data_IF_299387765319
#
_entry.id   IF_299387765319
#
_cell.length_a   1.000
_cell.length_b   1.000
_cell.length_c   1.000
_cell.angle_alpha   90.00
_cell.angle_beta   90.00
_cell.angle_gamma   90.00
#
_symmetry.space_group_name_H-M   'P 1'
#
loop_
_entity.id
_entity.type
_entity.pdbx_description
1 polymer ?
#
# COMPACT_ATOMS: atom_id res chain seq x y z
N UNK A 1 -4.45 -12.73 -38.35
CA UNK A 1 -4.99 -11.02 -38.36
C UNK A 1 -5.76 -10.89 -36.76
N UNK A 2 -5.37 -9.84 -35.56
CA UNK A 2 -5.41 -9.85 -34.31
C UNK A 2 -4.64 -8.60 -33.93
N UNK A 3 -5.27 -7.57 -34.70
CA UNK A 3 -4.61 -6.10 -33.67
C UNK A 3 -5.87 -4.74 -33.89
N UNK A 4 -6.25 -4.61 -32.87
CA UNK A 4 -7.40 -3.92 -32.72
C UNK A 4 -8.05 -3.43 -31.21
N UNK A 5 -7.32 -4.01 -30.51
CA UNK A 5 -8.22 -4.15 -28.85
C UNK A 5 -6.95 -3.21 -27.81
N UNK A 6 -6.43 -2.94 -28.13
CA UNK A 6 -5.01 -1.80 -27.30
C UNK A 6 -5.30 -0.33 -27.47
N UNK A 7 -6.11 0.23 -27.60
CA UNK A 7 -6.62 1.45 -27.22
C UNK A 7 -7.54 2.36 -26.44
N UNK A 8 -8.57 1.34 -25.70
CA UNK A 8 -9.56 1.44 -25.21
C UNK A 8 -9.28 1.15 -23.15
N UNK A 9 -7.91 0.60 -22.91
CA UNK A 9 -7.68 0.51 -21.51
C UNK A 9 -6.91 1.70 -20.56
N UNK A 10 -6.88 2.85 -21.36
CA UNK A 10 -5.76 3.32 -20.96
C UNK A 10 -6.80 4.76 -20.23
N UNK A 11 -7.77 5.09 -20.25
CA UNK A 11 -8.87 5.98 -19.34
C UNK A 11 -9.38 5.37 -18.27
N UNK A 12 -9.11 4.42 -18.15
CA UNK A 12 -9.50 3.56 -16.63
C UNK A 12 -8.85 3.97 -15.75
N UNK A 13 -7.59 4.30 -15.59
CA UNK A 13 -6.86 4.79 -14.25
C UNK A 13 -7.25 5.79 -13.30
N UNK A 14 -8.35 6.82 -13.40
CA UNK A 14 -8.46 7.50 -12.41
C UNK A 14 -10.00 7.45 -11.37
N UNK A 15 -10.12 5.94 -11.40
CA UNK A 15 -11.07 5.99 -10.21
C UNK A 15 -10.43 4.85 -9.30
N UNK A 16 -10.41 5.28 -7.93
CA UNK A 16 -9.40 4.98 -7.24
C UNK A 16 -9.62 3.17 -6.46
N UNK A 17 -9.85 2.78 -7.19
CA UNK A 17 -10.15 1.38 -7.02
C UNK A 17 -9.65 0.70 -8.25
N UNK A 18 -8.49 -0.26 -7.97
CA UNK A 18 -7.78 -1.30 -9.17
C UNK A 18 -8.05 -2.11 -9.14
N UNK A 19 -9.51 -1.96 -9.52
CA UNK A 19 -9.52 -4.05 -10.47
C UNK A 19 -8.44 -4.63 -11.53
N UNK A 20 -8.27 -4.97 -11.87
CA UNK A 20 -7.92 -5.62 -13.65
C UNK A 20 -9.26 -5.85 -13.78
N UNK A 21 -9.11 -5.31 -15.51
CA UNK A 21 -9.57 -4.95 -16.34
C UNK A 21 -10.28 -6.45 -16.72
N UNK A 22 -10.03 -7.31 -16.44
CA UNK A 22 -9.95 -8.58 -17.19
C UNK A 22 -11.03 -9.34 -15.41
N UNK A 23 -10.98 -8.57 -14.49
CA UNK A 23 -11.40 -9.05 -13.30
C UNK A 23 -13.12 -8.65 -14.06
N UNK A 24 -13.69 -7.43 -13.66
CA UNK A 24 -14.36 -6.15 -13.96
C UNK A 24 -15.47 -6.86 -15.76
N UNK A 25 -14.61 -7.37 -16.29
CA UNK A 25 -15.22 -7.95 -17.68
C UNK A 25 -15.57 -9.49 -17.33
N UNK A 26 -15.43 -10.34 -16.21
CA UNK A 26 -15.93 -11.56 -15.83
C UNK A 26 -16.71 -11.64 -15.11
N UNK A 27 -16.93 -10.46 -14.28
CA UNK A 27 -17.84 -9.80 -13.83
C UNK A 27 -19.24 -9.47 -14.77
N UNK A 28 -18.81 -8.60 -15.65
CA UNK A 28 -20.15 -8.14 -16.43
C UNK A 28 -20.47 -9.18 -17.21
N UNK A 29 -19.70 -10.27 -17.30
CA UNK A 29 -19.77 -11.84 -18.33
C UNK A 29 -21.22 -12.61 -17.53
N UNK A 30 -20.81 -12.44 -16.41
CA UNK A 30 -21.80 -12.95 -15.33
C UNK A 30 -23.35 -12.45 -15.18
N UNK A 31 -23.01 -11.30 -16.12
CA UNK A 31 -24.82 -10.95 -16.35
C UNK A 31 -25.67 -11.61 -17.27
N UNK A 32 -27.03 -12.20 -16.88
CA UNK A 32 -27.81 -12.75 -18.04
C UNK A 32 -28.52 -12.05 -19.25
N UNK A 33 -28.49 -10.47 -19.00
CA UNK A 33 -28.66 -9.50 -19.78
C UNK A 33 -27.92 -8.76 -20.94
N UNK A 34 -27.87 -8.53 -22.01
CA UNK A 34 -27.03 -7.41 -22.63
C UNK A 34 -27.03 -6.12 -21.72
N UNK A 35 -25.35 -5.71 -21.39
CA UNK A 35 -24.95 -4.85 -20.36
C UNK A 35 -24.43 -4.35 -20.88
N UNK A 36 -24.02 -2.98 -21.62
CA UNK A 36 -22.96 -2.08 -22.71
C UNK A 36 -22.64 -1.19 -21.17
N UNK A 37 -21.86 -0.55 -20.83
CA UNK A 37 -21.36 0.53 -19.95
C UNK A 37 -20.29 1.40 -20.98
N UNK A 38 -20.91 3.00 -21.02
CA UNK A 38 -20.44 3.50 -21.87
C UNK A 38 -20.25 5.02 -21.14
N UNK A 39 -19.41 6.15 -21.55
CA UNK A 39 -19.22 7.28 -20.80
C UNK A 39 -20.37 8.36 -20.78
N UNK A 40 -20.94 9.80 -20.84
CA UNK A 40 -22.07 10.39 -20.87
C UNK A 40 -22.36 10.77 -22.30
N UNK A 41 -21.38 11.31 -23.20
CA UNK A 41 -21.00 11.06 -24.54
C UNK A 41 -21.80 9.86 -25.34
N UNK A 42 -21.91 8.80 -24.58
CA UNK A 42 -22.60 7.82 -25.46
C UNK A 42 -21.48 6.61 -25.94
N UNK A 43 -19.92 7.04 -26.00
CA UNK A 43 -18.85 6.06 -26.52
C UNK A 43 -19.13 4.95 -25.53
N UNK A 44 -18.83 3.41 -26.13
CA UNK A 44 -18.96 2.55 -25.41
C UNK A 44 -17.27 2.37 -24.59
N UNK A 45 -17.21 1.89 -23.08
CA UNK A 45 -16.06 1.59 -23.14
C UNK A 45 -16.25 0.15 -22.77
N UNK A 46 -17.62 -0.57 -22.41
CA UNK A 46 -17.34 -2.01 -21.83
C UNK A 46 -18.88 -2.74 -22.57
N UNK A 47 -18.63 -4.19 -23.25
CA UNK A 47 -19.71 -4.44 -23.07
C UNK A 47 -19.41 -6.32 -22.88
N UNK A 48 -20.42 -6.84 -22.42
CA UNK A 48 -20.92 -7.92 -21.79
C UNK A 48 -20.79 -9.02 -22.59
N UNK A 49 -20.34 -9.80 -22.30
CA UNK A 49 -20.65 -11.52 -24.02
C UNK A 49 -22.39 -11.31 -24.95
N UNK A 50 -23.32 -10.98 -23.41
CA UNK A 50 -24.65 -10.89 -24.51
C UNK A 50 -24.84 -9.93 -25.14
N UNK A 51 -24.47 -8.54 -24.57
CA UNK A 51 -24.28 -7.28 -25.59
C UNK A 51 -23.92 -7.78 -26.54
N UNK A 52 -22.41 -7.90 -26.83
CA UNK A 52 -21.42 -8.19 -27.97
C UNK A 52 -22.79 -9.05 -28.95
N UNK A 53 -22.96 -10.31 -28.70
CA UNK A 53 -23.89 -10.84 -29.55
C UNK A 53 -25.31 -9.76 -29.77
N UNK A 54 -26.16 -9.47 -29.30
CA UNK A 54 -26.93 -8.97 -29.51
C UNK A 54 -26.60 -8.01 -30.75
N UNK A 55 -25.55 -7.24 -30.54
CA UNK A 55 -24.90 -6.05 -31.48
C UNK A 55 -24.60 -6.32 -33.01
N UNK A 56 -24.00 -7.78 -32.60
CA UNK A 56 -23.41 -8.41 -33.59
C UNK A 56 -24.74 -9.09 -34.80
N UNK A 57 -25.87 -9.00 -34.52
CA UNK A 57 -27.09 -9.64 -34.79
C UNK A 57 -28.18 -8.81 -35.35
N UNK A 58 -27.12 -7.23 -34.93
CA UNK A 58 -28.07 -5.71 -35.98
C UNK A 58 -27.09 -5.34 -36.45
N UNK A 59 -25.96 -5.65 -36.85
CA UNK A 59 -24.70 -5.58 -38.08
C UNK A 59 -23.97 -4.84 -37.84
N UNK A 60 -23.46 -4.63 -35.94
CA UNK A 60 -22.97 -3.44 -35.61
C UNK A 60 -21.26 -4.35 -34.91
N UNK A 61 -20.80 -5.58 -36.11
CA UNK A 61 -19.86 -5.18 -35.68
C UNK A 61 -18.87 -5.34 -34.66
N UNK A 62 -18.08 -3.79 -34.45
CA UNK A 62 -17.09 -3.38 -33.47
C UNK A 62 -17.61 -2.48 -32.43
N UNK A 63 -17.98 -3.03 -31.38
CA UNK A 63 -18.78 -2.06 -30.19
C UNK A 63 -17.71 -0.75 -30.39
N UNK A 64 -16.65 -0.83 -30.21
CA UNK A 64 -15.54 0.52 -29.54
C UNK A 64 -15.96 1.65 -30.70
N UNK A 65 -16.48 1.79 -31.91
CA UNK A 65 -16.72 2.85 -32.99
C UNK A 65 -18.09 3.01 -32.81
N UNK A 66 -18.98 2.43 -32.00
CA UNK A 66 -20.33 2.60 -31.67
C UNK A 66 -20.38 3.69 -30.56
N UNK A 67 -21.65 4.70 -30.85
CA UNK A 67 -22.17 5.65 -30.03
C UNK A 67 -23.63 5.28 -29.66
N UNK A 68 -23.76 4.65 -28.33
CA UNK A 68 -24.97 3.81 -28.27
C UNK A 68 -25.82 4.50 -27.92
N UNK A 69 -26.27 5.92 -27.83
CA UNK A 69 -27.59 6.89 -27.58
C UNK A 69 -27.44 7.11 -29.01
N UNK A 70 -26.83 7.72 -29.84
CA UNK A 70 -27.01 8.15 -31.95
C UNK A 70 -27.09 6.74 -32.26
N UNK A 71 -26.79 5.67 -32.19
CA UNK A 71 -26.21 4.61 -33.26
C UNK A 71 -27.38 3.59 -33.01
N UNK A 72 -27.97 3.61 -31.54
CA UNK A 72 -28.96 2.32 -31.27
C UNK A 72 -30.21 2.75 -30.81
N UNK A 73 -30.09 3.56 -29.27
CA UNK A 73 -31.19 4.16 -28.90
C UNK A 73 -31.76 5.37 -29.09
N UNK A 74 -31.13 5.98 -30.85
CA UNK A 74 -31.78 7.20 -31.23
C UNK A 74 -32.15 8.59 -30.62
N UNK A 75 -31.57 8.82 -29.83
CA UNK A 75 -31.79 9.80 -28.50
C UNK A 75 -30.27 10.51 -28.54
N UNK A 76 -30.68 12.02 -28.26
CA UNK A 76 -29.64 12.76 -27.72
C UNK A 76 -28.57 12.72 -26.96
N UNK A 77 -26.95 12.45 -26.75
CA UNK A 77 -26.60 12.36 -25.50
C UNK A 77 -26.39 13.91 -24.66
N UNK A 78 -27.17 14.70 -24.85
CA UNK A 78 -27.59 15.84 -24.16
C UNK A 78 -28.82 15.82 -23.62
N UNK A 79 -30.28 14.64 -23.78
CA UNK A 79 -31.29 14.45 -23.61
C UNK A 79 -31.10 13.66 -22.23
N UNK A 80 -30.22 12.63 -22.69
CA UNK A 80 -29.83 11.76 -21.80
C UNK A 80 -28.83 12.37 -20.40
N UNK A 81 -27.75 13.38 -20.48
CA UNK A 81 -27.59 14.00 -19.52
C UNK A 81 -28.35 14.82 -18.93
N UNK A 82 -29.54 15.64 -19.33
CA UNK A 82 -30.34 16.39 -18.95
C UNK A 82 -31.35 15.66 -18.11
N UNK A 83 -31.94 14.95 -18.52
CA UNK A 83 -32.89 13.73 -18.01
C UNK A 83 -31.91 13.44 -16.62
N UNK A 84 -30.97 13.13 -16.78
CA UNK A 84 -30.23 12.59 -15.36
C UNK A 84 -29.66 13.69 -14.18
N UNK A 85 -29.32 14.65 -14.39
CA UNK A 85 -29.48 16.02 -14.04
C UNK A 85 -30.70 16.46 -13.31
N UNK A 86 -31.37 16.09 -14.14
CA UNK A 86 -33.28 16.27 -13.31
C UNK A 86 -33.46 15.57 -12.31
N UNK A 87 -32.42 14.61 -11.88
CA UNK A 87 -32.89 13.33 -10.88
C UNK A 87 -33.44 11.98 -11.01
N UNK A 88 -33.58 11.80 -12.69
CA UNK A 88 -34.14 10.85 -13.14
C UNK A 88 -32.38 9.56 -13.19
N UNK A 89 -32.78 8.85 -12.04
CA UNK A 89 -31.56 7.69 -12.07
C UNK A 89 -31.53 6.48 -13.17
N UNK A 90 -33.26 5.97 -13.56
CA UNK A 90 -32.77 5.05 -14.52
C UNK A 90 -34.44 5.69 -15.43
N UNK A 91 -33.98 5.37 -16.87
CA UNK A 91 -34.28 5.81 -17.73
C UNK A 91 -34.48 4.74 -19.00
N UNK A 92 -35.83 4.44 -19.18
CA UNK A 92 -36.75 3.96 -20.22
C UNK A 92 -36.88 4.18 -21.32
N UNK A 93 -36.02 3.03 -22.69
CA UNK A 93 -35.56 3.74 -23.99
C UNK A 93 -36.13 3.04 -24.24
N UNK A 94 -36.87 3.13 -25.48
CA UNK A 94 -37.32 2.46 -26.52
C UNK A 94 -36.31 2.71 -27.87
N UNK A 95 -35.33 1.74 -28.28
CA UNK A 95 -34.69 1.71 -29.19
C UNK A 95 -35.18 1.12 -30.11
N UNK A 96 -34.56 1.75 -31.52
CA UNK A 96 -34.93 1.24 -33.48
C UNK A 96 -33.74 1.01 -33.76
N UNK A 97 -33.48 -0.21 -34.72
CA UNK A 97 -32.26 -0.82 -35.32
C UNK A 97 -33.42 -0.96 -36.74
N UNK A 98 -32.55 -1.03 -38.23
CA UNK A 98 -33.37 -1.61 -39.25
C UNK A 98 -34.05 -2.90 -39.10
N UNK A 99 -33.79 -3.36 -37.96
CA UNK A 99 -34.66 -4.12 -37.92
C UNK A 99 -35.42 -5.19 -37.19
N UNK A 100 -35.33 -4.70 -35.98
CA UNK A 100 -36.50 -4.72 -35.03
C UNK A 100 -36.20 -3.13 -33.83
N UNK A 101 -37.44 -3.10 -33.14
CA UNK A 101 -37.34 -2.39 -31.60
C UNK A 101 -37.09 -3.37 -30.73
N UNK A 102 -36.42 -2.61 -29.26
CA UNK A 102 -36.29 -2.83 -28.62
C UNK A 102 -36.17 -1.95 -27.26
N UNK A 103 -36.46 -2.69 -26.23
CA UNK A 103 -36.29 -1.62 -25.01
C UNK A 103 -34.71 -1.81 -24.44
N UNK A 104 -34.49 -0.86 -23.75
CA UNK A 104 -33.43 -0.46 -23.35
C UNK A 104 -33.63 0.48 -22.02
N UNK A 105 -32.85 0.05 -20.76
CA UNK A 105 -33.33 0.88 -19.23
C UNK A 105 -31.88 1.46 -19.66
N UNK A 106 -31.47 2.63 -19.39
CA UNK A 106 -30.36 3.23 -19.17
C UNK A 106 -29.74 3.83 -17.85
N UNK A 107 -29.07 3.51 -17.20
CA UNK A 107 -29.13 3.66 -15.59
C UNK A 107 -27.61 4.36 -15.65
N UNK A 108 -27.51 5.53 -15.01
CA UNK A 108 -26.32 6.27 -14.06
C UNK A 108 -26.06 5.51 -13.09
N UNK A 109 -24.17 5.58 -13.06
CA UNK A 109 -23.12 5.04 -12.56
C UNK A 109 -23.12 6.19 -11.16
N UNK A 110 -23.55 6.57 -10.33
CA UNK A 110 -22.89 7.21 -8.87
C UNK A 110 -21.68 7.37 -9.10
N UNK A 111 -21.04 8.26 -8.82
CA UNK A 111 -19.55 8.78 -8.77
C UNK A 111 -18.62 8.83 -9.80
N UNK A 112 -19.35 7.83 -10.76
CA UNK A 112 -18.84 8.27 -12.16
C UNK A 112 -19.36 8.81 -12.96
N UNK A 113 -18.23 9.14 -14.44
CA UNK A 113 -18.91 9.24 -15.77
C UNK A 113 -19.45 8.31 -16.63
N UNK A 114 -20.18 7.18 -16.08
CA UNK A 114 -20.82 6.42 -16.53
C UNK A 114 -22.18 5.84 -16.59
N UNK A 115 -22.03 5.44 -18.08
CA UNK A 115 -24.17 4.93 -17.77
C UNK A 115 -23.91 3.74 -18.04
N UNK A 116 -24.59 3.15 -17.37
CA UNK A 116 -24.95 1.24 -17.97
C UNK A 116 -26.05 1.41 -18.25
N UNK A 117 -26.25 0.43 -19.86
CA UNK A 117 -27.46 0.26 -20.73
C UNK A 117 -27.57 -1.13 -20.70
N UNK A 118 -28.70 -1.32 -20.31
CA UNK A 118 -29.28 -2.65 -20.33
C UNK A 118 -30.27 -3.02 -20.97
N UNK A 119 -29.86 -3.91 -22.07
CA UNK A 119 -31.42 -4.11 -23.40
C UNK A 119 -32.22 -5.56 -22.45
N UNK A 120 -33.57 -4.90 -22.75
CA UNK A 120 -34.46 -6.20 -22.48
C UNK A 120 -34.43 -7.12 -23.44
N UNK A 121 -34.87 -8.47 -23.33
CA UNK A 121 -34.64 -9.62 -24.12
C UNK A 121 -36.20 -9.57 -24.56
N UNK A 122 -36.89 -9.13 -25.86
CA UNK A 122 -38.00 -9.12 -26.64
C UNK A 122 -38.03 -10.60 -27.40
N UNK A 123 -37.87 -11.71 -26.53
CA UNK A 123 -38.36 -12.91 -27.39
C UNK A 123 -39.71 -13.46 -26.87
N UNK A 124 -40.97 -13.04 -28.06
CA UNK A 124 -42.04 -13.80 -27.65
C UNK A 124 -42.16 -15.38 -27.64
N UNK A 125 -42.32 -15.71 -26.63
CA UNK A 125 -42.82 -17.54 -26.29
C UNK A 125 -41.48 -18.47 -25.56
N UNK A 126 -41.88 -18.30 -23.92
CA UNK A 126 -41.89 -19.71 -23.76
C UNK A 126 -41.95 -19.47 -22.12
N UNK A 127 -43.24 -19.93 -21.28
CA UNK A 127 -43.72 -19.85 -20.19
C UNK A 127 -42.81 -20.50 -19.16
N UNK A 128 -41.52 -20.56 -19.38
CA UNK A 128 -40.65 -21.49 -18.28
C UNK A 128 -40.01 -21.15 -17.36
N UNK A 129 -40.23 -19.45 -17.16
CA UNK A 129 -39.62 -18.43 -16.42
C UNK A 129 -40.57 -18.09 -15.26
N UNK A 130 -41.47 -18.78 -14.90
CA UNK A 130 -42.68 -18.53 -14.24
C UNK A 130 -41.82 -18.68 -12.27
N UNK A 131 -41.38 -19.76 -12.56
CA UNK A 131 -41.04 -20.71 -11.18
C UNK A 131 -39.18 -20.43 -10.84
N UNK A 132 -38.34 -19.56 -11.96
CA UNK A 132 -36.75 -19.38 -11.70
C UNK A 132 -37.07 -17.66 -10.86
N UNK A 133 -37.99 -16.95 -11.13
CA UNK A 133 -38.32 -15.65 -10.87
C UNK A 133 -38.32 -15.49 -9.09
N UNK A 134 -38.84 -16.26 -8.59
CA UNK A 134 -38.49 -16.34 -7.16
C UNK A 134 -37.57 -16.28 -6.13
N UNK A 135 -36.24 -17.46 -7.27
CA UNK A 135 -35.23 -17.85 -6.51
C UNK A 135 -34.40 -16.88 -6.77
N UNK A 136 -34.40 -16.04 -8.17
CA UNK A 136 -33.37 -14.94 -8.44
C UNK A 136 -33.75 -13.67 -7.52
N UNK A 137 -34.84 -13.83 -7.52
CA UNK A 137 -35.37 -12.22 -6.14
C UNK A 137 -34.44 -12.75 -4.56
N UNK A 138 -35.06 -14.05 -4.45
CA UNK A 138 -34.18 -14.43 -3.34
C UNK A 138 -33.01 -14.32 -3.17
N UNK A 139 -31.93 -14.92 -3.92
CA UNK A 139 -30.59 -14.78 -4.02
C UNK A 139 -30.20 -13.55 -4.64
N UNK A 140 -30.82 -12.44 -4.82
CA UNK A 140 -30.31 -10.71 -4.95
C UNK A 140 -30.83 -10.21 -3.71
N UNK A 141 -32.06 -10.75 -2.92
CA UNK A 141 -31.97 -10.01 -1.29
C UNK A 141 -31.00 -10.67 -0.80
N UNK A 142 -30.65 -12.37 -0.82
CA UNK A 142 -29.31 -13.04 0.29
C UNK A 142 -28.34 -11.93 0.16
N UNK A 143 -27.72 -12.02 -1.31
CA UNK A 143 -26.89 -10.97 -1.08
C UNK A 143 -26.78 -9.89 -0.86
N UNK A 144 -27.97 -8.83 -1.14
CA UNK A 144 -27.93 -7.61 -0.53
C UNK A 144 -28.07 -7.57 1.43
N UNK A 145 -28.51 -8.53 2.08
CA UNK A 145 -28.06 -8.96 2.94
C UNK A 145 -26.78 -9.17 3.62
N UNK A 146 -25.99 -9.86 2.77
CA UNK A 146 -24.86 -10.28 3.07
C UNK A 146 -23.44 -9.18 2.87
N UNK A 147 -24.18 -7.86 1.81
CA UNK A 147 -23.42 -6.94 1.32
C UNK A 147 -23.22 -5.85 2.38
N UNK A 148 -24.88 -5.50 2.78
CA UNK A 148 -25.01 -4.69 3.99
C UNK A 148 -24.44 -5.30 5.24
N UNK A 149 -24.64 -6.72 5.99
CA UNK A 149 -23.72 -7.07 7.01
C UNK A 149 -22.23 -7.16 7.00
N UNK A 150 -21.89 -7.30 5.25
CA UNK A 150 -20.07 -6.88 5.60
C UNK A 150 -19.79 -5.65 5.57
N UNK A 151 -20.79 -4.94 5.03
CA UNK A 151 -19.95 -3.64 4.65
C UNK A 151 -20.23 -2.65 7.09
N UNK A 152 -21.45 -3.26 7.34
CA UNK A 152 -21.72 -3.10 8.80
C UNK A 152 -20.48 -3.64 9.76
N UNK A 153 -19.95 -4.68 9.22
CA UNK A 153 -18.66 -5.79 10.08
C UNK A 153 -17.47 -4.59 9.85
N UNK A 154 -16.93 -4.24 8.35
CA UNK A 154 -16.28 -3.55 7.42
C UNK A 154 -15.94 -1.88 8.70
N UNK A 155 -17.23 -1.32 8.70
CA UNK A 155 -16.99 -0.20 9.68
C UNK A 155 -16.78 -0.02 11.28
N UNK A 156 -17.91 -1.23 11.65
CA UNK A 156 -17.67 -1.66 12.72
C UNK A 156 -16.05 -1.85 12.94
N UNK A 157 -15.00 -2.90 12.62
CA UNK A 157 -13.48 -2.84 12.76
C UNK A 157 -13.09 -1.90 12.59
N UNK A 158 -13.39 -0.81 11.47
CA UNK A 158 -12.77 0.40 11.43
C UNK A 158 -12.47 1.54 12.63
N UNK A 159 -13.63 1.12 13.14
CA UNK A 159 -14.45 1.94 14.66
C UNK A 159 -13.04 1.21 15.82
N UNK A 160 -13.00 -0.10 15.61
CA UNK A 160 -12.28 -0.76 16.72
C UNK A 160 -11.23 -0.25 16.82
N UNK A 161 -10.57 -0.24 15.34
CA UNK A 161 -9.06 -0.06 14.96
C UNK A 161 -9.07 1.56 15.40
N UNK A 162 -10.14 2.45 14.95
CA UNK A 162 -9.46 3.77 15.32
C UNK A 162 -9.72 4.15 16.98
N UNK A 163 -10.28 3.36 17.73
CA UNK A 163 -10.72 3.66 19.36
C UNK A 163 -9.37 3.11 19.75
N UNK A 164 -8.79 1.65 19.07
CA UNK A 164 -7.81 1.04 19.37
C UNK A 164 -6.73 2.14 19.17
N UNK A 165 -6.35 2.58 18.40
CA UNK A 165 -5.43 3.90 18.26
C UNK A 165 -5.24 4.77 18.62
N UNK A 166 -6.48 5.17 19.36
CA UNK A 166 -6.33 6.56 20.21
C UNK A 166 -6.03 6.09 21.50
N UNK A 167 -6.51 4.81 21.66
CA UNK A 167 -6.13 4.62 23.24
C UNK A 167 -4.90 4.33 23.75
N UNK A 168 -4.25 3.30 22.31
CA UNK A 168 -2.81 3.17 22.61
C UNK A 168 -1.78 4.66 22.46
N UNK A 169 -2.14 5.75 21.89
CA UNK A 169 -1.33 6.88 21.74
C UNK A 169 -2.17 7.50 23.20
N UNK A 170 -2.65 7.33 23.48
CA UNK A 170 -3.04 8.45 24.71
C UNK A 170 -2.21 7.24 26.10
N UNK A 171 -2.33 6.50 26.31
CA UNK A 171 -1.83 5.60 27.22
C UNK A 171 -0.23 5.67 27.11
N UNK A 172 0.08 5.55 26.23
CA UNK A 172 1.80 5.80 25.84
C UNK A 172 1.80 6.93 26.12
N UNK A 173 1.21 8.27 25.95
CA UNK A 173 1.30 9.70 26.59
C UNK A 173 1.69 9.56 28.02
N UNK A 174 0.49 9.11 28.53
CA UNK A 174 0.69 8.77 29.75
C UNK A 174 1.38 8.20 30.64
N UNK A 175 2.16 6.85 29.83
CA UNK A 175 3.03 6.80 30.32
C UNK A 175 5.13 7.61 30.36
N UNK A 176 4.57 8.09 29.30
CA UNK A 176 6.07 8.58 28.95
C UNK A 176 6.29 10.01 30.00
N UNK A 177 5.18 10.49 30.27
CA UNK A 177 5.77 11.57 31.47
C UNK A 177 6.22 11.18 32.42
N UNK A 178 5.29 9.65 33.62
CA UNK A 178 6.19 9.58 34.78
C UNK A 178 7.54 8.73 33.93
N UNK A 179 7.91 8.33 33.03
CA UNK A 179 9.23 7.87 32.90
C UNK A 179 10.22 9.17 33.21
N UNK A 180 9.28 10.00 32.40
CA UNK A 180 10.63 11.08 32.44
C UNK A 180 11.23 11.65 33.34
N UNK A 181 10.06 11.90 34.43
CA UNK A 181 10.36 12.19 35.76
C UNK A 181 11.22 10.81 36.22
N UNK A 182 11.28 10.12 36.44
CA UNK A 182 11.70 8.98 36.73
C UNK A 182 13.28 8.96 36.61
N UNK A 183 13.37 9.12 34.92
CA UNK A 183 14.65 9.55 34.56
C UNK A 183 15.16 10.51 35.26
N UNK A 184 14.90 11.84 35.16
CA UNK A 184 15.22 12.40 35.65
C UNK A 184 15.75 12.36 37.18
N UNK A 185 15.10 11.57 37.55
CA UNK A 185 15.26 11.29 39.35
C UNK A 185 17.13 10.61 39.66
N UNK A 186 16.76 9.13 38.51
CA UNK A 186 18.14 8.66 38.17
C UNK A 186 19.67 9.46 38.02
N UNK A 187 19.44 10.86 37.52
CA UNK A 187 20.31 11.85 36.76
C UNK A 187 21.12 12.68 37.76
N UNK A 188 20.29 12.98 38.54
CA UNK A 188 19.76 13.54 39.89
C UNK A 188 20.75 13.59 40.83
N UNK A 189 20.58 11.36 40.96
CA UNK A 189 21.26 10.83 42.08
C UNK A 189 22.80 10.49 41.76
N UNK A 190 22.74 10.27 40.01
CA UNK A 190 24.03 9.83 39.52
C UNK A 190 25.09 10.78 39.48
N UNK A 191 24.06 12.08 39.32
CA UNK A 191 25.17 13.40 39.56
C UNK A 191 25.59 14.09 40.49
N UNK A 192 25.40 12.91 41.71
CA UNK A 192 25.77 13.01 43.15
C UNK A 192 25.71 14.55 43.97
N UNK A 193 24.26 15.10 42.71
CA UNK A 193 24.02 16.15 43.61
C UNK A 193 23.02 16.33 44.65
N UNK A 194 22.76 15.02 45.24
CA UNK A 194 21.72 15.23 46.47
C UNK A 194 22.77 14.07 47.56
N UNK A 195 23.83 13.93 47.02
CA UNK A 195 24.70 13.17 48.48
C UNK A 195 25.79 12.06 47.69
N UNK A 196 26.40 11.38 48.46
CA UNK A 196 27.55 10.90 47.90
C UNK A 196 27.03 9.37 47.73
N UNK A 197 27.13 8.68 46.70
CA UNK A 197 26.29 7.12 46.83
C UNK A 197 27.77 6.16 47.17
N UNK A 198 27.15 5.26 47.69
CA UNK A 198 27.90 3.61 47.94
C UNK A 198 28.53 3.19 46.36
N UNK A 199 29.23 1.99 46.22
CA UNK A 199 29.77 2.24 44.74
C UNK A 199 28.30 0.71 44.69
N UNK A 200 27.76 0.09 45.37
CA UNK A 200 26.60 -0.81 45.47
C UNK A 200 25.55 -0.23 44.80
N UNK A 201 25.17 1.24 45.50
CA UNK A 201 24.12 2.09 45.09
C UNK A 201 24.08 2.11 43.93
N UNK A 202 25.06 2.92 43.38
CA UNK A 202 25.48 3.70 42.06
C UNK A 202 25.62 2.50 41.14
N UNK A 203 25.42 0.90 41.25
CA UNK A 203 25.72 0.42 40.05
C UNK A 203 23.87 -0.15 40.32
N UNK A 204 23.33 -0.64 41.35
CA UNK A 204 21.94 -0.38 41.44
C UNK A 204 20.91 0.68 40.81
N UNK A 205 21.72 1.77 40.88
CA UNK A 205 21.03 2.99 39.84
C UNK A 205 21.18 3.16 38.81
N UNK A 206 22.39 2.72 38.21
CA UNK A 206 22.88 2.40 36.61
C UNK A 206 21.91 1.54 36.23
N UNK A 207 21.79 0.23 36.59
CA UNK A 207 20.95 -1.07 35.78
C UNK A 207 19.61 -0.27 35.98
N UNK A 208 18.81 -0.04 37.07
CA UNK A 208 17.16 0.54 37.37
C UNK A 208 17.28 1.64 35.75
N UNK A 209 18.23 2.51 35.80
CA UNK A 209 18.30 3.91 34.92
C UNK A 209 18.04 3.19 33.35
N UNK A 210 19.43 2.23 33.41
CA UNK A 210 19.05 1.10 31.80
C UNK A 210 17.91 0.56 31.60
N UNK A 211 17.09 0.35 32.71
CA UNK A 211 15.98 -0.78 32.48
C UNK A 211 14.48 0.44 32.43
N UNK A 212 14.14 2.01 33.17
CA UNK A 212 13.96 2.80 32.65
C UNK A 212 13.94 2.96 31.22
N UNK A 213 15.51 3.08 30.92
CA UNK A 213 15.36 3.89 29.30
C UNK A 213 14.77 2.60 28.18
N UNK A 214 15.37 1.68 28.48
CA UNK A 214 14.60 0.55 28.17
C UNK A 214 13.36 0.69 27.80
N UNK A 215 12.20 0.60 28.67
CA UNK A 215 10.98 1.44 29.19
C UNK A 215 10.47 2.33 28.18
N UNK A 216 11.35 3.30 28.07
CA UNK A 216 10.88 4.72 27.72
C UNK A 216 10.95 4.61 26.07
N UNK A 217 12.01 3.71 25.61
CA UNK A 217 11.82 3.13 24.10
C UNK A 217 10.80 1.99 23.58
N UNK A 218 10.62 1.16 24.45
CA UNK A 218 9.58 0.12 23.75
C UNK A 218 8.16 1.32 23.90
N UNK A 219 8.28 1.89 24.87
CA UNK A 219 6.83 2.96 24.39
C UNK A 219 6.88 3.53 23.18
N UNK A 220 7.66 4.49 23.62
CA UNK A 220 8.49 4.93 22.26
C UNK A 220 7.99 4.31 20.74
N UNK A 221 8.39 3.32 20.60
CA UNK A 221 7.85 2.04 19.24
C UNK A 221 6.60 1.79 18.90
N UNK A 222 5.86 1.86 20.28
CA UNK A 222 4.38 1.35 20.11
C UNK A 222 3.93 2.77 19.85
N UNK A 223 3.80 3.65 20.28
CA UNK A 223 3.65 5.07 20.09
C UNK A 223 3.61 5.33 18.70
N UNK A 224 5.07 5.13 17.62
CA UNK A 224 5.42 5.12 16.44
C UNK A 224 4.30 3.83 15.75
N UNK A 225 4.57 2.91 16.23
CA UNK A 225 3.70 2.25 15.23
C UNK A 225 2.24 2.22 15.74
N UNK A 226 1.43 2.86 16.39
CA UNK A 226 -0.15 3.28 16.98
C UNK A 226 -0.30 4.54 15.66
N UNK A 227 0.48 5.02 15.24
CA UNK A 227 0.81 6.43 14.89
C UNK A 227 0.39 5.72 13.21
N UNK A 228 1.50 4.39 12.62
CA UNK A 228 2.13 4.10 11.66
C UNK A 228 0.06 3.54 11.05
N UNK A 229 -0.07 2.65 12.06
CA UNK A 229 -1.56 1.27 11.59
C UNK A 229 -2.53 2.75 11.65
N UNK A 230 -3.42 3.71 12.24
CA UNK A 230 -4.13 4.49 12.00
C UNK A 230 -4.08 4.91 10.58
N UNK A 231 -2.61 4.97 9.62
CA UNK A 231 -2.73 5.84 8.21
C UNK A 231 -2.98 7.36 8.27
N UNK A 232 -2.48 7.61 9.41
CA UNK A 232 -2.38 8.97 9.40
C UNK A 232 -0.52 10.03 9.57
N UNK A 233 0.02 8.87 9.00
CA UNK A 233 1.25 9.19 8.84
C UNK A 233 1.41 10.17 7.42
N UNK A 234 1.73 11.27 7.75
CA UNK A 234 1.84 12.33 7.45
C UNK A 234 3.43 12.40 6.88
N UNK A 235 3.54 12.46 5.84
CA UNK A 235 5.39 12.25 5.52
C UNK A 235 5.44 14.10 5.28
N UNK A 236 6.65 14.55 6.02
CA UNK A 236 7.11 15.87 5.64
C UNK A 236 8.09 15.85 4.26
N UNK A 237 8.13 15.97 3.13
CA UNK A 237 8.65 15.46 2.29
C UNK A 237 9.64 16.87 2.01
N UNK A 238 10.89 16.98 1.98
CA UNK A 238 11.56 17.91 2.12
C UNK A 238 13.09 17.71 1.38
N UNK A 239 13.45 18.61 0.59
CA UNK A 239 15.15 18.42 0.13
C UNK A 239 15.87 18.53 0.68
N UNK A 240 16.61 17.28 1.02
CA UNK A 240 17.54 16.94 1.75
C UNK A 240 18.85 15.94 1.42
N UNK A 241 19.71 15.92 2.09
CA UNK A 241 20.93 15.20 1.28
C UNK A 241 20.77 13.64 2.87
N UNK A 242 20.63 12.78 1.80
CA UNK A 242 20.70 11.43 2.81
C UNK A 242 22.32 10.80 3.06
N UNK A 243 22.84 11.50 2.44
CA UNK A 243 24.25 11.00 3.08
C UNK A 243 24.24 11.72 4.72
N UNK A 244 24.49 13.41 4.53
CA UNK A 244 24.28 13.64 6.07
C UNK A 244 23.09 12.64 7.31
N UNK A 245 22.05 12.31 6.21
CA UNK A 245 21.02 11.98 7.53
C UNK A 245 21.72 10.57 7.95
N UNK A 246 22.32 9.60 7.11
CA UNK A 246 22.88 8.42 7.62
C UNK A 246 24.11 9.01 8.31
N UNK A 247 25.36 9.31 7.94
CA UNK A 247 26.09 10.09 8.67
C UNK A 247 25.66 10.02 10.21
N UNK A 248 24.97 11.79 10.17
CA UNK A 248 24.33 11.89 11.87
C UNK A 248 24.37 10.49 12.77
N UNK A 249 23.02 9.70 11.64
CA UNK A 249 22.56 8.70 12.62
C UNK A 249 24.14 7.81 13.08
N UNK A 250 24.88 7.45 11.82
CA UNK A 250 26.11 6.48 12.36
C UNK A 250 26.85 6.94 13.60
N UNK A 251 27.34 8.28 13.88
CA UNK A 251 28.20 9.08 14.42
C UNK A 251 26.70 8.81 15.75
N UNK A 252 25.65 8.99 16.12
CA UNK A 252 24.84 8.46 17.17
C UNK A 252 24.86 7.32 17.78
N UNK A 253 24.82 5.75 16.32
CA UNK A 253 25.25 4.77 16.81
C UNK A 253 26.55 4.58 17.34
N UNK A 254 27.46 5.71 17.26
CA UNK A 254 29.17 4.79 17.28
C UNK A 254 29.81 4.45 18.59
N UNK A 255 28.70 4.69 19.84
CA UNK A 255 29.11 4.58 21.16
C UNK A 255 28.20 2.96 21.36
N UNK A 256 27.42 2.82 21.13
CA UNK A 256 26.79 2.20 21.27
C UNK A 256 27.26 0.63 20.79
N UNK A 257 27.64 0.75 19.53
CA UNK A 257 28.52 -0.56 19.01
C UNK A 257 30.19 -0.39 19.50
N UNK A 258 30.73 0.88 19.90
CA UNK A 258 31.82 0.71 20.98
C UNK A 258 31.77 0.14 22.15
N UNK A 259 30.89 0.31 22.80
CA UNK A 259 30.47 -0.54 23.93
C UNK A 259 29.96 -1.80 23.77
N UNK A 260 29.78 -2.36 22.94
CA UNK A 260 29.56 -3.62 22.29
C UNK A 260 30.65 -4.59 21.64
N UNK A 261 31.85 -3.66 21.89
CA UNK A 261 32.77 -4.03 20.47
C UNK A 261 32.61 -4.42 19.36
N UNK A 262 31.60 -4.13 18.80
CA UNK A 262 31.42 -4.49 17.23
C UNK A 262 31.66 -3.13 16.41
N UNK A 263 32.02 -3.30 15.38
CA UNK A 263 33.06 -2.50 14.68
C UNK A 263 31.23 -1.59 13.22
N UNK A 264 31.69 -0.53 13.13
CA UNK A 264 30.66 0.09 12.34
C UNK A 264 31.71 0.97 11.80
N UNK A 265 31.36 0.31 10.18
CA UNK A 265 31.61 0.93 8.65
C UNK A 265 30.44 1.59 8.76
N UNK A 266 30.89 2.96 7.43
CA UNK A 266 29.78 3.79 6.63
C UNK A 266 30.75 3.70 5.53
N UNK A 267 29.82 3.39 4.12
CA UNK A 267 30.21 3.65 2.79
C UNK A 267 28.98 3.65 1.87
N UNK A 268 28.97 5.68 1.82
CA UNK A 268 27.99 6.04 1.56
C UNK A 268 28.86 7.13 0.18
N UNK A 269 27.94 6.59 -1.22
CA UNK A 269 28.60 7.52 -2.27
C UNK A 269 28.46 8.35 -2.55
N UNK A 270 29.50 9.29 -2.76
CA UNK A 270 29.17 10.59 -3.06
C UNK A 270 28.64 11.47 -3.97
N UNK A 271 28.30 10.38 -5.27
CA UNK A 271 27.40 10.84 -6.03
C UNK A 271 25.75 10.60 -6.24
N UNK A 272 26.04 10.35 -5.05
CA UNK A 272 24.13 10.81 -4.26
C UNK A 272 23.41 11.76 -4.48
N UNK A 273 22.24 12.02 -4.95
CA UNK A 273 21.82 13.54 -5.16
C UNK A 273 20.96 14.08 -4.00
N UNK A 274 20.98 15.30 -3.92
CA UNK A 274 19.72 15.87 -2.60
C UNK A 274 18.13 15.19 -3.92
N UNK A 275 17.25 15.04 -2.51
CA UNK A 275 16.05 14.59 -3.60
C UNK A 275 14.73 14.47 -2.11
N UNK A 276 14.21 14.39 -2.68
CA UNK A 276 12.58 14.53 -1.31
C UNK A 276 12.34 13.31 -0.86
N UNK A 277 12.62 13.52 0.60
CA UNK A 277 12.38 12.40 1.70
C UNK A 277 11.99 13.04 2.96
N UNK A 278 11.38 12.05 3.98
CA UNK A 278 11.42 12.90 5.40
C UNK A 278 12.21 12.51 6.05
N UNK A 279 13.55 13.37 6.39
CA UNK A 279 14.42 13.17 6.98
C UNK A 279 14.72 12.50 8.44
N UNK A 280 13.61 12.60 9.20
CA UNK A 280 13.39 12.37 10.45
C UNK A 280 12.62 10.79 10.29
N UNK A 281 11.97 10.34 9.52
CA UNK A 281 11.59 8.69 9.16
C UNK A 281 12.25 8.35 8.23
N UNK A 282 13.18 8.31 7.70
CA UNK A 282 14.14 8.07 7.04
C UNK A 282 15.18 7.08 7.92
N UNK A 283 15.61 8.39 8.89
CA UNK A 283 16.91 7.75 9.79
C UNK A 283 15.86 6.99 11.12
N UNK A 284 15.04 7.33 11.12
CA UNK A 284 14.23 6.43 11.92
C UNK A 284 14.34 4.96 11.75
N UNK A 285 13.99 5.00 10.36
CA UNK A 285 13.99 2.92 9.56
C UNK A 285 15.14 2.90 9.56
N UNK A 286 16.10 3.72 9.35
CA UNK A 286 17.93 2.88 9.18
C UNK A 286 18.27 2.66 10.67
N UNK A 287 17.84 3.46 11.49
CA UNK A 287 17.83 3.42 12.89
C UNK A 287 17.56 1.69 13.29
N UNK A 288 16.25 1.56 13.05
CA UNK A 288 15.78 0.44 13.20
C UNK A 288 16.40 -0.89 12.82
N UNK A 289 17.21 -0.94 11.89
CA UNK A 289 18.13 -1.50 10.84
C UNK A 289 19.45 -1.75 11.75
N UNK A 290 19.98 -0.82 12.28
CA UNK A 290 21.24 -0.63 12.79
C UNK A 290 20.83 -0.90 14.26
N UNK A 291 19.82 -1.13 14.88
CA UNK A 291 19.21 -1.57 16.40
C UNK A 291 19.46 -3.32 16.37
N UNK A 292 18.67 -3.66 14.82
CA UNK A 292 18.86 -5.28 14.37
C UNK A 292 20.42 -6.03 14.37
N UNK A 293 21.32 -5.26 13.51
CA UNK A 293 22.48 -5.76 13.51
C UNK A 293 22.79 -5.48 14.62
N UNK A 294 23.08 -4.59 15.65
CA UNK A 294 23.82 -4.05 16.81
C UNK A 294 23.46 -5.42 17.92
N UNK A 295 21.69 -6.00 18.01
CA UNK A 295 21.89 -6.83 18.60
C UNK A 295 21.88 -8.57 18.40
N UNK A 296 22.29 -8.95 16.84
CA UNK A 296 22.69 -9.83 16.58
C UNK A 296 23.94 -10.29 16.10
N UNK A 297 24.73 -9.34 16.23
CA UNK A 297 26.18 -9.25 15.89
C UNK A 297 26.74 -9.64 16.86
N UNK A 298 27.92 -10.79 17.49
CA UNK A 298 28.62 -10.72 18.50
C UNK A 298 29.64 -10.23 19.05
N UNK A 299 30.34 -9.82 20.15
CA UNK A 299 31.00 -9.00 20.10
C UNK A 299 32.88 -9.27 19.16
N UNK A 300 33.36 -8.48 18.64
CA UNK A 300 33.78 -8.55 17.15
C UNK A 300 33.49 -8.38 15.96
N UNK A 301 32.46 -8.95 16.42
CA UNK A 301 31.59 -8.68 14.86
C UNK A 301 31.82 -7.34 13.91
N UNK A 302 31.41 -7.17 13.14
CA UNK A 302 31.24 -5.98 12.11
C UNK A 302 29.62 -5.64 11.15
N UNK A 303 29.59 -4.35 11.09
CA UNK A 303 28.07 -3.76 10.79
C UNK A 303 28.80 -2.69 9.88
N UNK A 304 28.22 -2.95 8.16
CA UNK A 304 28.71 -1.89 7.35
C UNK A 304 27.26 -1.34 6.47
N UNK A 305 27.13 -0.08 6.80
CA UNK A 305 26.33 0.99 6.71
C UNK A 305 26.33 1.27 5.60
N UNK A 306 25.80 1.01 4.28
CA UNK A 306 26.50 1.46 2.66
C UNK A 306 24.98 2.31 1.91
N UNK A 307 25.28 3.37 1.39
CA UNK A 307 24.39 4.01 0.43
C UNK A 307 25.25 3.82 -0.87
N UNK A 308 23.84 3.82 -1.83
CA UNK A 308 24.59 4.53 -3.07
C UNK A 308 23.31 4.37 -4.44
N UNK A 309 23.55 4.71 -5.57
CA UNK A 309 22.34 5.34 -6.49
C UNK A 309 21.83 3.74 -6.94
N UNK A 310 20.73 3.45 -7.30
CA UNK A 310 20.50 2.23 -7.58
C UNK A 310 19.22 2.59 -8.70
N UNK A 311 19.28 1.74 -9.64
CA UNK A 311 18.22 1.70 -10.79
C UNK A 311 17.15 0.52 -10.56
N UNK A 312 15.63 1.17 -9.95
CA UNK A 312 14.53 0.30 -9.67
C UNK A 312 13.53 0.41 -10.56
N UNK A 313 13.13 -1.05 -11.72
CA UNK A 313 12.54 -0.83 -12.28
C UNK A 313 11.11 -1.39 -11.36
N UNK A 314 10.03 -0.65 -11.57
CA UNK A 314 8.68 -0.56 -10.70
C UNK A 314 7.84 -0.99 -11.67
N UNK A 315 8.06 -0.86 -13.12
CA UNK A 315 7.10 -1.73 -14.12
C UNK A 315 7.23 -3.55 -14.21
N UNK A 316 5.54 -4.04 -13.52
CA UNK A 316 6.05 -5.70 -13.84
C UNK A 316 5.83 -5.09 -15.61
N UNK A 317 7.08 -5.91 -16.50
CA UNK A 317 7.23 -5.54 -17.50
C UNK A 317 5.58 -5.73 -18.31
N UNK A 318 5.22 -4.44 -18.96
CA UNK A 318 4.71 -5.04 -20.64
C UNK A 318 5.94 -5.02 -21.38
N UNK A 319 5.83 -6.29 -22.06
CA UNK A 319 7.09 -6.77 -22.91
C UNK A 319 7.40 -5.43 -24.11
N UNK A 320 7.97 -4.36 -23.60
CA UNK A 320 8.81 -3.59 -24.81
C UNK A 320 8.91 -5.14 -26.29
N UNK A 321 8.80 -3.99 -27.32
CA UNK A 321 9.32 -4.75 -28.49
C UNK A 321 10.36 -4.82 -28.56
N UNK A 322 10.99 -5.92 -29.20
CA UNK A 322 12.46 -6.41 -29.48
C UNK A 322 13.19 -5.47 -29.64
N UNK A 323 12.60 -4.64 -30.78
CA UNK A 323 13.32 -3.50 -31.66
C UNK A 323 14.13 -2.30 -30.83
N UNK A 324 13.14 -2.00 -29.91
CA UNK A 324 13.77 -0.96 -29.27
C UNK A 324 15.43 -1.37 -27.97
N UNK A 325 15.51 -2.53 -27.90
CA UNK A 325 16.53 -2.96 -27.17
C UNK A 325 18.13 -2.17 -27.71
N UNK A 326 18.10 -2.50 -28.70
CA UNK A 326 19.45 -1.31 -29.60
C UNK A 326 20.41 -0.78 -29.30
N UNK A 327 19.57 0.40 -28.51
CA UNK A 327 20.64 1.27 -27.70
C UNK A 327 20.25 1.32 -26.08
N UNK A 328 21.32 0.47 -25.37
CA UNK A 328 22.12 0.18 -24.47
C UNK A 328 22.61 2.15 -23.63
N UNK A 329 21.65 2.60 -23.54
CA UNK A 329 21.98 3.43 -22.63
C UNK A 329 21.81 2.62 -21.24
N UNK A 330 22.65 2.76 -20.01
CA UNK A 330 22.80 2.15 -18.57
C UNK A 330 21.38 3.03 -18.42
N UNK A 331 20.56 2.31 -17.95
CA UNK A 331 19.08 3.13 -16.88
C UNK A 331 19.55 3.67 -16.19
N UNK A 332 19.68 5.01 -16.22
CA UNK A 332 20.29 6.23 -15.36
C UNK A 332 19.70 5.76 -13.45
N UNK A 333 19.96 5.88 -12.79
CA UNK A 333 19.63 5.66 -11.25
C UNK A 333 17.89 6.46 -10.95
N UNK A 334 17.02 6.16 -10.42
CA UNK A 334 15.92 6.63 -10.07
C UNK A 334 15.53 6.27 -8.89
N UNK A 335 16.39 5.71 -7.79
CA UNK A 335 16.54 5.65 -6.42
C UNK A 335 17.86 5.53 -5.82
N UNK A 336 17.42 5.82 -4.19
CA UNK A 336 19.22 5.22 -3.63
C UNK A 336 18.57 3.61 -2.92
N UNK A 337 19.64 3.12 -3.18
CA UNK A 337 19.46 1.94 -1.99
C UNK A 337 20.70 2.31 -0.95
N UNK A 338 19.69 1.93 0.42
CA UNK A 338 20.66 1.89 1.93
C UNK A 338 20.57 0.14 1.87
N UNK A 339 21.93 0.14 2.79
CA UNK A 339 21.77 -1.49 3.27
C UNK A 339 22.49 -1.22 4.67
N UNK A 340 22.15 -2.55 5.05
CA UNK A 340 22.94 -2.42 6.82
C UNK A 340 23.55 -4.12 6.51
N UNK A 341 24.52 -4.32 6.46
CA UNK A 341 24.90 -5.62 6.24
C UNK A 341 25.82 -6.00 7.86
N UNK A 342 25.39 -7.31 8.76
CA UNK A 342 25.89 -7.56 9.87
C UNK A 342 26.53 -8.46 9.50
N UNK A 343 27.30 -9.04 10.37
CA UNK A 343 28.46 -10.61 10.43
C UNK A 343 27.94 -11.32 11.48
N UNK A 344 26.55 -11.53 11.78
CA UNK A 344 25.74 -11.76 12.61
C UNK A 344 25.51 -13.35 12.88
N UNK A 345 24.55 -14.19 13.22
CA UNK A 345 24.35 -15.55 13.22
C UNK A 345 23.43 -15.88 11.74
N UNK A 346 22.98 -14.74 10.98
CA UNK A 346 22.12 -14.72 10.01
C UNK A 346 20.42 -15.03 10.30
N UNK A 347 19.62 -15.48 9.26
CA UNK A 347 18.21 -15.97 9.27
C UNK A 347 18.25 -17.11 8.34
N UNK A 348 17.13 -17.58 8.33
CA UNK A 348 16.67 -18.98 8.03
C UNK A 348 15.65 -18.52 6.84
N UNK A 349 16.40 -19.05 4.88
CA UNK A 349 15.08 -18.56 4.22
C UNK A 349 13.35 -18.05 4.28
N UNK A 350 13.20 -19.48 5.01
CA UNK A 350 11.76 -19.51 5.81
C UNK A 350 11.28 -18.16 6.14
N UNK A 351 12.32 -17.68 7.44
CA UNK A 351 11.57 -16.29 8.17
C UNK A 351 11.81 -14.57 7.34
N UNK A 352 12.36 -14.67 5.96
CA UNK A 352 12.49 -13.60 5.47
C UNK A 352 11.38 -12.57 5.13
N UNK A 353 10.49 -13.26 4.93
CA UNK A 353 9.09 -12.42 5.06
C UNK A 353 8.33 -12.37 6.29
N UNK A 354 8.50 -13.16 7.05
CA UNK A 354 7.76 -13.03 8.48
C UNK A 354 8.24 -12.18 9.12
N UNK A 355 9.88 -11.60 9.11
CA UNK A 355 10.19 -10.74 10.26
C UNK A 355 10.01 -9.21 10.14
N UNK A 356 9.39 -9.35 8.79
CA UNK A 356 9.01 -8.08 8.55
C UNK A 356 7.15 -7.64 9.55
N UNK A 357 6.35 -8.68 9.59
CA UNK A 357 5.18 -8.46 9.91
C UNK A 357 5.72 -8.12 11.48
N UNK A 358 4.19 -7.62 11.78
CA UNK A 358 4.44 -6.85 13.59
C UNK A 358 4.54 -8.00 14.52
N UNK A 359 5.43 -7.98 15.62
CA UNK A 359 5.57 -8.69 16.45
C UNK A 359 6.18 -10.12 16.46
N UNK A 360 6.49 -10.07 15.26
CA UNK A 360 7.63 -11.56 14.97
C UNK A 360 8.99 -11.35 15.30
N UNK A 361 9.67 -12.50 16.04
CA UNK A 361 10.76 -12.81 16.33
C UNK A 361 11.04 -14.08 16.07
N UNK A 362 12.13 -14.21 15.60
CA UNK A 362 12.73 -15.47 15.06
C UNK A 362 13.68 -16.04 16.85
N UNK A 363 14.02 -15.42 17.05
CA UNK A 363 14.52 -15.73 18.52
C UNK A 363 13.97 -15.29 19.35
N UNK A 364 13.17 -15.78 20.31
CA UNK A 364 12.58 -15.82 21.61
C UNK A 364 13.55 -14.86 22.85
N UNK A 365 14.45 -15.22 22.83
CA UNK A 365 15.68 -14.77 24.00
C UNK A 365 16.37 -13.49 23.45
N UNK A 366 16.29 -13.12 22.17
CA UNK A 366 16.49 -11.98 22.27
C UNK A 366 15.90 -10.53 22.39
N UNK A 367 16.24 -9.74 22.87
CA UNK A 367 15.45 -8.65 23.83
C UNK A 367 14.88 -7.69 22.41
N UNK A 368 13.55 -7.24 22.76
CA UNK A 368 13.05 -6.37 21.56
C UNK A 368 10.97 -7.32 21.67
N UNK A 369 10.34 -6.02 20.97
CA UNK A 369 8.90 -6.75 20.86
C UNK A 369 8.36 -7.20 19.21
N UNK A 370 9.59 -7.21 18.54
CA UNK A 370 9.38 -8.05 17.10
C UNK A 370 8.76 -6.58 16.16
N UNK A 371 8.76 -5.29 16.74
CA UNK A 371 8.36 -4.02 15.60
C UNK A 371 9.15 -3.07 14.90
N UNK A 372 10.58 -3.44 15.33
CA UNK A 372 11.35 -2.76 14.21
C UNK A 372 11.28 -2.59 13.05
N UNK A 373 11.62 -3.86 12.54
CA UNK A 373 11.56 -3.81 10.85
C UNK A 373 9.84 -3.68 10.41
N UNK A 374 8.96 -4.04 11.13
CA UNK A 374 8.01 -3.59 10.43
C UNK A 374 7.42 -2.13 10.35
N UNK A 375 8.08 -1.45 11.42
CA UNK A 375 7.73 -0.10 11.83
C UNK A 375 8.97 0.21 9.96
N UNK A 376 10.06 0.48 9.93
CA UNK A 376 10.87 0.17 9.00
C UNK A 376 10.25 0.17 7.65
N UNK A 377 9.57 -1.23 7.73
CA UNK A 377 8.89 -1.52 6.37
C UNK A 377 8.00 -0.07 5.75
N UNK A 378 7.04 -0.15 7.05
CA UNK A 378 5.50 0.73 7.22
C UNK A 378 6.48 2.44 6.33
N UNK A 379 7.63 2.63 7.64
CA UNK A 379 7.97 4.19 7.01
C UNK A 379 8.81 4.12 5.09
N UNK A 380 9.29 2.98 4.83
CA UNK A 380 9.78 2.94 3.52
C UNK A 380 8.74 2.58 2.53
N UNK A 381 7.85 2.00 2.66
CA UNK A 381 6.26 1.66 1.88
C UNK A 381 5.89 2.69 2.01
N UNK A 382 5.77 4.15 3.13
CA UNK A 382 5.46 5.43 2.87
C UNK A 382 5.78 6.28 2.01
N UNK A 383 7.22 5.98 1.33
CA UNK A 383 8.37 6.87 1.05
C UNK A 383 8.10 6.22 -0.49
N UNK A 384 7.12 5.57 -0.81
CA UNK A 384 6.79 4.64 -1.58
C UNK A 384 7.94 3.50 -2.25
N UNK A 385 9.09 3.47 -1.17
CA UNK A 385 10.37 2.22 -1.42
C UNK A 385 9.92 0.91 -1.34
N UNK A 386 10.69 0.20 -1.22
CA UNK A 386 10.35 -1.44 -1.11
C UNK A 386 11.51 -1.65 0.15
N UNK A 387 11.51 -2.59 0.97
CA UNK A 387 12.84 -2.75 2.18
C UNK A 387 12.84 -4.35 2.02
N UNK A 388 13.78 -5.32 2.22
CA UNK A 388 14.03 -6.72 1.93
C UNK A 388 14.78 -7.30 2.91
N UNK A 389 15.60 -8.51 3.28
CA UNK A 389 16.63 -9.12 3.86
C UNK A 389 17.31 -9.94 2.39
N UNK A 390 18.60 -10.21 2.29
CA UNK A 390 19.43 -11.04 1.69
C UNK A 390 20.16 -11.75 2.98
N UNK A 391 19.94 -12.53 3.53
CA UNK A 391 20.44 -13.25 4.90
C UNK A 391 20.76 -15.22 4.38
N UNK A 392 22.02 -15.49 5.10
CA UNK A 392 22.17 -16.97 5.17
C UNK A 392 22.54 -17.76 6.58
N UNK A 393 21.78 -18.46 7.16
CA UNK A 393 21.94 -18.75 8.53
C UNK A 393 23.80 -19.06 8.88
N UNK A 394 24.41 -18.23 9.87
CA UNK A 394 25.56 -18.42 10.31
C UNK A 394 26.42 -17.24 9.38
N UNK A 395 25.97 -16.61 8.53
CA UNK A 395 26.91 -15.98 7.64
C UNK A 395 26.72 -14.62 7.53
N UNK A 396 25.50 -13.96 8.57
CA UNK A 396 25.29 -12.40 8.89
C UNK A 396 23.74 -12.49 7.75
N UNK A 397 23.49 -11.06 8.05
CA UNK A 397 22.55 -10.25 7.17
C UNK A 397 22.61 -9.16 6.42
N UNK A 398 21.77 -8.71 5.48
CA UNK A 398 21.85 -7.68 4.88
C UNK A 398 20.18 -7.47 4.70
N UNK A 399 20.00 -6.29 5.43
CA UNK A 399 18.55 -5.33 5.61
C UNK A 399 18.63 -4.21 4.27
N UNK A 400 17.93 -4.45 3.59
CA UNK A 400 18.54 -3.47 2.51
C UNK A 400 17.34 -2.28 2.16
N UNK A 401 16.58 -1.63 1.96
CA UNK A 401 15.56 -0.66 1.35
C UNK A 401 16.18 0.51 0.35
N UNK A 402 15.00 0.53 -0.71
CA UNK A 402 14.85 1.76 -1.87
C UNK A 402 14.30 2.74 -1.23
N UNK A 403 14.64 3.90 -1.46
CA UNK A 403 14.65 5.60 -1.79
C UNK A 403 14.00 6.14 -2.68
N UNK A 404 12.90 5.99 -3.83
CA UNK A 404 12.67 6.67 -4.88
C UNK A 404 13.37 8.21 -4.80
N UNK A 405 13.98 8.42 -5.72
CA UNK A 405 14.39 9.89 -5.93
C UNK A 405 12.67 10.77 -6.58
N UNK A 406 12.42 10.39 -7.33
CA UNK A 406 10.97 10.93 -7.70
C UNK A 406 10.14 10.47 -6.61
N UNK A 407 9.54 11.31 -5.85
CA UNK A 407 8.59 10.62 -4.98
C UNK A 407 6.64 11.56 -5.31
N UNK A 408 6.59 12.14 -6.94
CA UNK A 408 5.36 12.50 -7.43
C UNK A 408 4.22 11.22 -7.87
#
# INVERSE_FOLDING_TARGET
>A
MGSGITATTGKLAHAGNNFPAGTVRALLDTVDKGLVVANREGQVLMVNARARKCLEEHGKNDPSSLNIFADLLNVSPHEISRRIESGEHEIEITGRTAIRSFQARVKWIPESDWVAVQFANDAPGQDGNAALQPTVQELLQEREITYRNLLAAYLKLQEVNRQKTVFLASAAHELKTPLAVIKGYYDLLLTSSLGKLTEKQKDILEESKESCERLVRLVSMFLNYSALESGKLVLQLRENDLRDCLEEMASRWSEAFQRKAVKLETRLDPSIPTFKFDYQKVQQAAANLLDNALKHTPSGGNVILRAGPHFWERRVAEIAPVEERRRFRLPRPNCVEVSVTDSGSGIAPEHHQEIFEDFVRVDPHTPGMGLGLAIAKRLIQAHRGKIWVESEALRGSTFAFLLPMDQS
#
